data_IF_057082176193
#
_entry.id   IF_057082176193
#
_cell.length_a   1.000
_cell.length_b   1.000
_cell.length_c   1.000
_cell.angle_alpha   90.00
_cell.angle_beta   90.00
_cell.angle_gamma   90.00
#
_symmetry.space_group_name_H-M   'P 1'
#
loop_
_entity.id
_entity.type
_entity.pdbx_description
1 polymer ?
#
# COMPACT_ATOMS: atom_id res chain seq x y z
N UNK A 1 -49.16 33.85 -14.63
CA UNK A 1 -48.79 33.05 -14.15
C UNK A 1 -48.07 31.82 -14.29
N UNK A 2 -46.93 31.33 -13.50
CA UNK A 2 -46.12 30.36 -13.44
C UNK A 2 -46.22 29.80 -12.52
N UNK A 3 -46.71 28.56 -12.19
CA UNK A 3 -47.06 27.59 -11.06
C UNK A 3 -45.57 26.39 -11.50
N UNK A 4 -44.62 27.05 -10.41
CA UNK A 4 -43.52 26.02 -10.06
C UNK A 4 -44.30 24.82 -8.71
N UNK A 5 -44.56 23.81 -9.46
CA UNK A 5 -44.24 22.99 -8.36
C UNK A 5 -43.18 22.30 -7.35
N UNK A 6 -42.81 23.05 -6.13
CA UNK A 6 -41.25 22.50 -5.57
C UNK A 6 -42.29 20.72 -5.51
N UNK A 7 -40.95 20.42 -6.52
CA UNK A 7 -41.13 19.06 -5.71
C UNK A 7 -40.99 19.05 -4.46
N UNK A 8 -41.12 18.08 -3.98
CA UNK A 8 -41.28 17.44 -2.59
C UNK A 8 -40.03 16.40 -2.46
N UNK A 9 -38.83 16.70 -2.51
CA UNK A 9 -37.59 16.12 -2.46
C UNK A 9 -37.75 14.94 -1.18
N UNK A 10 -37.88 13.87 -2.29
CA UNK A 10 -38.00 12.40 -1.36
C UNK A 10 -36.61 12.05 -0.87
N UNK A 11 -36.56 12.08 0.27
CA UNK A 11 -35.78 11.45 1.08
C UNK A 11 -35.27 9.98 0.57
N UNK A 12 -34.05 10.06 -0.26
CA UNK A 12 -33.60 8.84 -0.53
C UNK A 12 -32.51 8.75 0.63
N UNK A 13 -32.31 7.91 1.27
CA UNK A 13 -31.46 7.40 2.18
C UNK A 13 -30.45 6.99 1.62
N UNK A 14 -30.01 8.19 0.82
CA UNK A 14 -28.22 7.56 0.52
C UNK A 14 -27.47 7.65 1.65
N UNK A 15 -27.22 6.76 1.91
CA UNK A 15 -25.60 5.81 2.64
C UNK A 15 -24.88 6.31 2.01
N UNK A 16 -24.62 7.65 1.67
CA UNK A 16 -23.46 8.51 1.21
C UNK A 16 -22.28 7.84 1.58
N UNK A 17 -21.39 6.88 0.75
CA UNK A 17 -20.06 7.18 1.51
C UNK A 17 -19.61 8.82 1.51
N UNK A 18 -19.37 9.04 3.13
CA UNK A 18 -19.20 10.29 3.17
C UNK A 18 -18.16 11.05 2.62
N UNK A 19 -18.58 11.59 1.88
CA UNK A 19 -17.37 12.36 0.98
C UNK A 19 -16.22 12.80 2.03
N UNK A 20 -15.69 13.33 2.24
CA UNK A 20 -14.36 13.41 3.24
C UNK A 20 -14.22 15.80 2.60
N UNK A 21 -15.46 15.73 3.50
CA UNK A 21 -15.84 17.27 2.86
C UNK A 21 -14.77 17.85 3.31
N UNK A 22 -13.92 18.52 2.60
CA UNK A 22 -12.69 19.86 2.83
C UNK A 22 -12.41 20.10 4.14
N UNK A 23 -11.40 19.23 5.32
CA UNK A 23 -10.13 19.01 5.77
C UNK A 23 -9.01 18.78 5.71
N UNK A 24 -8.74 19.42 4.34
CA UNK A 24 -7.48 18.98 4.01
C UNK A 24 -6.69 20.39 4.89
N UNK A 25 -6.44 20.41 6.12
CA UNK A 25 -5.58 21.34 6.37
C UNK A 25 -3.82 21.01 6.12
N UNK A 26 -3.93 21.97 4.84
CA UNK A 26 -2.21 22.16 3.82
C UNK A 26 -1.17 21.87 5.34
N UNK A 27 -1.01 20.76 5.60
CA UNK A 27 0.09 20.84 6.68
C UNK A 27 0.79 19.35 6.50
N UNK A 28 2.23 18.97 6.92
CA UNK A 28 2.70 18.02 7.08
C UNK A 28 2.23 16.83 7.91
N UNK A 29 1.34 15.83 7.62
CA UNK A 29 1.50 14.66 8.53
C UNK A 29 1.10 14.66 9.42
N UNK A 30 2.27 14.96 10.27
CA UNK A 30 3.03 15.06 11.68
C UNK A 30 2.47 16.45 12.19
N UNK A 31 2.35 17.52 11.71
CA UNK A 31 1.72 18.42 12.09
C UNK A 31 0.23 18.66 12.87
N UNK A 32 -0.33 17.12 12.45
CA UNK A 32 -1.77 17.24 12.89
C UNK A 32 -1.88 16.42 14.05
N UNK A 33 -1.06 15.58 14.77
CA UNK A 33 -0.60 15.66 16.06
C UNK A 33 -0.84 16.67 17.15
N UNK A 34 -0.73 17.81 16.94
CA UNK A 34 -0.73 19.11 17.67
C UNK A 34 -2.38 19.23 17.57
N UNK A 35 -3.34 18.86 16.65
CA UNK A 35 -4.76 19.46 16.69
C UNK A 35 -5.37 17.87 17.27
N UNK A 36 -5.53 17.49 18.04
CA UNK A 36 -6.39 16.63 18.54
C UNK A 36 -7.68 16.74 18.02
N UNK A 37 -8.25 15.90 17.29
CA UNK A 37 -9.38 16.07 16.24
C UNK A 37 -9.82 14.34 16.96
N UNK A 38 -10.63 14.44 17.61
CA UNK A 38 -11.38 13.11 17.87
C UNK A 38 -12.05 12.28 16.63
N UNK A 39 -11.65 12.85 15.32
CA UNK A 39 -12.30 12.56 13.84
C UNK A 39 -11.60 11.85 13.57
N UNK A 40 -10.55 12.19 13.12
CA UNK A 40 -8.96 11.94 12.58
C UNK A 40 -8.32 10.67 12.81
N UNK A 41 -8.25 9.90 12.73
CA UNK A 41 -7.27 8.61 13.52
C UNK A 41 -6.19 9.62 12.63
N UNK A 42 -5.20 9.85 13.35
CA UNK A 42 -4.08 10.15 12.94
C UNK A 42 -3.01 9.84 12.20
N UNK A 43 -3.06 8.21 12.75
CA UNK A 43 -1.94 6.62 12.53
C UNK A 43 -2.76 6.60 10.62
N UNK A 44 -4.04 7.06 10.59
CA UNK A 44 -4.45 6.61 9.27
C UNK A 44 -4.17 7.64 8.06
N UNK A 45 -3.98 8.81 8.30
CA UNK A 45 -3.32 9.73 7.44
C UNK A 45 -1.60 9.66 7.49
N UNK A 46 -1.26 9.08 8.53
CA UNK A 46 0.17 8.98 8.31
C UNK A 46 0.80 7.37 7.16
N UNK A 47 -0.07 6.40 7.45
CA UNK A 47 -0.09 5.42 6.57
C UNK A 47 -0.29 5.58 5.02
N UNK A 48 -1.37 6.45 4.96
CA UNK A 48 -1.35 7.24 3.53
C UNK A 48 -0.15 7.52 2.72
N UNK A 49 0.29 8.40 3.83
CA UNK A 49 1.31 9.60 3.22
C UNK A 49 2.78 8.36 3.46
N UNK A 50 2.79 7.11 4.12
CA UNK A 50 3.83 6.23 3.87
C UNK A 50 3.51 6.08 2.40
N UNK A 51 2.56 5.70 2.15
CA UNK A 51 2.15 4.16 0.98
C UNK A 51 2.49 5.08 -0.20
N UNK A 52 2.42 6.22 0.09
CA UNK A 52 2.05 7.57 -1.23
C UNK A 52 4.02 7.96 -1.63
N UNK A 53 4.50 8.03 -0.59
CA UNK A 53 5.91 8.57 -0.53
C UNK A 53 7.15 7.87 -0.80
N UNK A 54 6.86 6.32 -0.09
CA UNK A 54 8.04 4.98 -0.42
C UNK A 54 7.14 4.28 -1.13
N UNK A 55 7.97 3.66 -2.27
CA UNK A 55 6.90 3.62 -3.17
C UNK A 55 7.09 1.63 -2.93
N UNK A 56 8.24 1.25 -2.40
CA UNK A 56 8.28 -0.16 -1.99
C UNK A 56 7.05 -0.89 -1.47
N UNK A 57 6.81 -0.03 -0.36
CA UNK A 57 5.36 -0.20 0.79
C UNK A 57 4.74 -0.42 0.00
N UNK A 58 4.03 0.68 -1.12
CA UNK A 58 2.71 0.45 -1.90
C UNK A 58 2.77 -0.70 -3.10
N UNK A 59 4.10 -0.86 -3.53
CA UNK A 59 4.41 -2.17 -4.28
C UNK A 59 4.03 -3.57 -2.96
N UNK A 60 4.65 -3.78 -1.99
CA UNK A 60 4.31 -4.64 -1.16
C UNK A 60 2.52 -5.17 -1.38
N UNK A 61 2.08 -3.55 -0.66
CA UNK A 61 0.72 -3.94 -0.45
C UNK A 61 -0.17 -4.59 -1.63
N UNK A 62 0.36 -3.93 -2.50
CA UNK A 62 -0.22 -4.11 -3.83
C UNK A 62 0.06 -5.45 -4.26
N UNK A 63 1.36 -6.05 -3.93
CA UNK A 63 1.70 -7.48 -4.24
C UNK A 63 0.64 -8.93 -3.21
N UNK A 64 0.98 -8.34 -2.05
CA UNK A 64 0.13 -8.96 -0.89
C UNK A 64 -1.40 -8.73 -1.60
N UNK A 65 -2.43 -8.23 -2.13
CA UNK A 65 -3.49 -8.13 -2.61
C UNK A 65 -3.63 -8.56 -3.34
N UNK A 66 -2.96 -8.72 -4.60
CA UNK A 66 -3.03 -9.43 -6.08
C UNK A 66 -2.52 -11.35 -5.97
N UNK A 67 -1.83 -11.74 -4.62
CA UNK A 67 -1.73 -12.86 -4.67
C UNK A 67 -2.81 -13.74 -3.58
N UNK A 68 -3.69 -12.92 -2.54
CA UNK A 68 -4.69 -13.42 -1.90
C UNK A 68 -5.56 -13.19 -2.44
N UNK A 69 -5.76 -12.37 -3.75
CA UNK A 69 -7.12 -12.60 -4.94
C UNK A 69 -7.01 -14.35 -5.38
N UNK A 70 -8.68 -13.97 -5.92
CA UNK A 70 -8.47 -15.40 -6.68
C UNK A 70 -9.26 -16.18 -5.68
N UNK A 71 -11.01 -16.58 -6.20
CA UNK A 71 -11.76 -17.62 -5.65
C UNK A 71 -12.52 -17.61 -6.47
N UNK A 72 -13.25 -18.34 -6.32
CA UNK A 72 -14.91 -19.46 -6.53
C UNK A 72 -15.38 -19.71 -5.83
N UNK A 73 -17.07 -20.00 -6.14
CA UNK A 73 -18.02 -19.97 -5.27
C UNK A 73 -18.77 -21.31 -5.50
N UNK A 74 -18.71 -22.40 -4.62
CA UNK A 74 -19.68 -23.46 -5.35
C UNK A 74 -20.49 -23.72 -4.37
N UNK A 75 -22.03 -24.00 -4.84
CA UNK A 75 -22.97 -24.45 -4.43
C UNK A 75 -23.85 -25.44 -4.83
N UNK A 76 -24.50 -26.13 -3.85
CA UNK A 76 -24.98 -27.69 -4.10
C UNK A 76 -26.11 -27.61 -5.23
N UNK A 77 -26.48 -26.61 -5.14
CA UNK A 77 -27.77 -26.35 -6.04
C UNK A 77 -27.33 -25.98 -7.26
N UNK A 78 -27.87 -26.27 -8.85
CA UNK A 78 -27.47 -25.40 -10.19
C UNK A 78 -27.68 -24.28 -10.12
N UNK A 79 -29.08 -23.92 -9.71
CA UNK A 79 -30.01 -22.99 -9.89
C UNK A 79 -28.68 -21.77 -9.23
N UNK A 80 -28.62 -22.24 -7.90
CA UNK A 80 -28.08 -21.12 -7.16
C UNK A 80 -26.98 -21.11 -7.12
N UNK A 81 -25.96 -21.85 -8.21
CA UNK A 81 -24.74 -21.88 -8.68
C UNK A 81 -24.64 -20.35 -9.93
N UNK A 82 -25.89 -20.96 -10.43
CA UNK A 82 -26.16 -20.02 -11.73
C UNK A 82 -26.04 -18.07 -11.17
N UNK A 83 -26.90 -17.95 -10.10
CA UNK A 83 -27.50 -16.96 -9.46
C UNK A 83 -25.73 -16.14 -8.94
N UNK A 84 -25.22 -17.35 -8.09
CA UNK A 84 -23.89 -16.78 -7.29
C UNK A 84 -22.80 -15.85 -8.73
N UNK A 85 -22.97 -16.59 -9.45
CA UNK A 85 -21.74 -16.26 -10.28
C UNK A 85 -22.61 -15.17 -11.36
N UNK A 86 -23.13 -15.19 -11.63
CA UNK A 86 -24.15 -13.86 -11.86
C UNK A 86 -23.59 -12.61 -11.09
N UNK A 87 -23.65 -12.76 -9.66
CA UNK A 87 -23.79 -11.80 -8.58
C UNK A 87 -22.37 -11.33 -8.38
N UNK A 88 -21.57 -11.95 -8.31
CA UNK A 88 -19.86 -12.49 -8.46
C UNK A 88 -19.42 -11.09 -9.39
N UNK A 89 -19.82 -11.19 -10.76
CA UNK A 89 -19.35 -10.86 -11.88
C UNK A 89 -19.95 -9.27 -11.81
N UNK A 90 -21.07 -8.87 -11.14
CA UNK A 90 -22.02 -8.01 -11.72
C UNK A 90 -22.39 -6.98 -10.86
N UNK A 91 -21.85 -7.50 -9.18
CA UNK A 91 -22.27 -6.56 -7.87
C UNK A 91 -21.58 -5.28 -8.09
N UNK A 92 -22.52 -4.44 -8.13
CA UNK A 92 -21.56 -3.04 -7.91
C UNK A 92 -20.76 -3.13 -6.39
N UNK A 93 -19.27 -2.45 -6.60
CA UNK A 93 -18.76 -2.60 -5.93
C UNK A 93 -18.14 -1.44 -5.13
N UNK A 94 -18.74 -0.31 -5.32
CA UNK A 94 -18.02 0.80 -5.01
C UNK A 94 -17.81 1.50 -6.19
N UNK A 95 -18.19 2.89 -6.31
CA UNK A 95 -17.94 3.72 -7.56
C UNK A 95 -17.92 3.29 -8.29
N UNK A 96 -17.38 2.92 -9.80
CA UNK A 96 -17.31 2.62 -11.01
C UNK A 96 -17.13 1.27 -11.27
N UNK A 97 -16.47 0.42 -10.04
CA UNK A 97 -16.39 -0.87 -9.74
C UNK A 97 -17.36 -1.65 -9.99
N UNK A 98 -17.11 -3.34 -10.54
CA UNK A 98 -17.91 -4.61 -10.66
C UNK A 98 -17.30 -5.57 -9.97
N UNK A 99 -18.35 -6.42 -9.58
CA UNK A 99 -17.67 -7.67 -8.91
C UNK A 99 -17.18 -7.55 -7.29
N UNK A 100 -17.27 -8.74 -6.89
CA UNK A 100 -17.12 -9.76 -5.34
C UNK A 100 -15.52 -9.12 -5.65
N UNK A 101 -14.85 -9.51 -6.47
CA UNK A 101 -13.43 -9.48 -6.40
C UNK A 101 -12.84 -7.96 -6.21
N UNK A 102 -13.33 -6.96 -7.00
CA UNK A 102 -13.17 -5.45 -6.71
C UNK A 102 -13.88 -4.94 -5.46
N UNK A 103 -14.94 -5.83 -4.65
CA UNK A 103 -14.56 -5.49 -3.45
C UNK A 103 -13.78 -6.02 -2.32
N UNK A 104 -13.52 -7.30 -2.59
CA UNK A 104 -12.60 -8.16 -1.79
C UNK A 104 -10.97 -7.19 -1.66
N UNK A 105 -10.82 -6.90 -2.88
CA UNK A 105 -9.81 -6.16 -2.82
C UNK A 105 -9.19 -4.46 -2.57
N UNK A 106 -10.63 -4.29 -2.39
CA UNK A 106 -10.35 -2.38 -1.88
C UNK A 106 -10.57 -2.84 0.42
N UNK A 107 -11.81 -4.28 0.33
CA UNK A 107 -11.67 -4.68 1.60
C UNK A 107 -10.71 -5.17 2.19
N UNK A 108 -9.85 -5.80 1.62
CA UNK A 108 -8.51 -6.27 2.37
C UNK A 108 -7.30 -5.07 2.19
N UNK A 109 -7.40 -4.42 1.42
CA UNK A 109 -6.71 -3.15 1.19
C UNK A 109 -6.46 -1.95 2.62
N UNK A 110 -7.71 -2.02 2.85
CA UNK A 110 -8.24 -1.09 4.31
C UNK A 110 -7.76 -1.67 5.33
N UNK A 111 -7.89 -3.24 4.88
CA UNK A 111 -7.69 -3.81 6.37
C UNK A 111 -5.82 -4.42 6.79
N UNK A 112 -4.80 -4.38 5.92
CA UNK A 112 -3.81 -4.23 5.40
C UNK A 112 -3.07 -2.59 6.03
N UNK A 113 -3.77 -1.70 5.47
CA UNK A 113 -3.27 -0.61 5.40
C UNK A 113 -3.30 0.08 7.21
N UNK A 114 -5.00 -0.26 7.55
CA UNK A 114 -5.03 0.11 8.79
C UNK A 114 -5.68 -0.84 9.80
N UNK A 115 -5.55 -2.10 9.27
CA UNK A 115 -5.61 -2.68 10.33
C UNK A 115 -7.27 -3.23 10.92
N UNK A 116 -7.79 -2.82 9.92
CA UNK A 116 -9.23 -2.69 10.84
C UNK A 116 -10.15 -2.23 9.22
N UNK A 117 -10.72 -3.31 8.58
CA UNK A 117 -11.86 -3.07 7.49
C UNK A 117 -13.91 -2.91 8.14
N UNK A 118 -14.16 -2.34 7.65
CA UNK A 118 -15.80 -1.95 7.27
C UNK A 118 -15.94 -1.98 5.77
N UNK A 119 -16.91 -3.01 5.67
CA UNK A 119 -17.77 -2.96 4.53
C UNK A 119 -19.52 -2.55 4.71
N UNK A 120 -20.28 -2.50 4.30
CA UNK A 120 -21.76 -2.63 4.08
C UNK A 120 -21.83 -3.20 2.75
N UNK A 121 -23.22 -4.08 3.41
CA UNK A 121 -24.66 -4.96 2.45
C UNK A 121 -25.40 -3.96 1.47
N UNK A 122 -25.51 -3.35 0.63
CA UNK A 122 -27.02 -2.71 0.44
C UNK A 122 -27.74 -3.42 -0.44
N UNK A 123 -28.96 -3.64 0.27
CA UNK A 123 -29.78 -4.69 -0.08
C UNK A 123 -31.09 -3.71 -1.10
N UNK A 124 -31.12 -4.78 -2.14
CA UNK A 124 -32.83 -4.22 -3.04
C UNK A 124 -33.63 -3.86 -2.56
N UNK A 125 -34.65 -2.69 -2.63
CA UNK A 125 -35.68 -1.85 -2.41
C UNK A 125 -36.84 -3.03 -1.96
N UNK A 126 -36.66 -4.34 -2.75
CA UNK A 126 -37.87 -5.32 -2.54
C UNK A 126 -37.11 -6.19 -1.37
N UNK A 127 -36.12 -6.14 -1.31
CA UNK A 127 -35.31 -6.81 -0.34
C UNK A 127 -35.02 -8.85 -1.29
N UNK A 128 -34.93 -8.53 -2.25
CA UNK A 128 -35.15 -9.70 -3.05
C UNK A 128 -33.53 -10.17 -3.29
N UNK A 129 -32.46 -9.56 -3.33
CA UNK A 129 -30.86 -9.53 -3.05
C UNK A 129 -30.42 -8.53 -2.59
N UNK A 130 -28.48 -8.84 -2.76
CA UNK A 130 -27.85 -7.79 -2.54
C UNK A 130 -27.80 -6.89 -3.90
N UNK A 131 -28.07 -5.80 -3.40
CA UNK A 131 -27.78 -4.57 -4.35
C UNK A 131 -26.29 -4.39 -4.92
N UNK A 132 -25.57 -3.69 -3.84
CA UNK A 132 -24.20 -3.53 -3.61
C UNK A 132 -23.54 -3.99 -2.71
N UNK A 133 -22.34 -3.66 -2.73
CA UNK A 133 -21.26 -3.62 -1.18
C UNK A 133 -19.93 -2.70 -1.70
N UNK A 134 -19.94 -2.33 -0.62
CA UNK A 134 -18.70 -1.42 -0.55
C UNK A 134 -18.25 -1.39 0.47
N UNK A 135 -17.27 -0.61 0.64
CA UNK A 135 -16.21 -0.15 1.92
C UNK A 135 -16.48 0.77 2.17
N UNK A 136 -16.81 1.02 3.76
CA UNK A 136 -16.83 2.35 4.46
C UNK A 136 -15.26 3.13 4.63
N UNK A 137 -15.77 4.59 4.93
CA UNK A 137 -14.51 5.02 5.14
C UNK A 137 -14.67 5.26 6.94
N UNK A 138 -13.09 5.06 7.11
CA UNK A 138 -12.44 4.94 8.60
C UNK A 138 -12.93 5.63 9.31
N UNK A 139 -11.99 7.30 8.38
CA UNK A 139 -12.48 8.77 9.51
C UNK A 139 -13.72 8.83 9.90
N UNK A 140 -14.63 8.52 9.36
CA UNK A 140 -16.13 8.88 9.57
C UNK A 140 -16.70 7.89 10.87
N UNK A 141 -16.18 6.37 11.14
CA UNK A 141 -16.50 5.20 11.64
C UNK A 141 -15.98 5.05 12.68
N UNK A 142 -16.60 4.67 14.12
CA UNK A 142 -16.12 4.70 14.65
C UNK A 142 -16.62 3.80 15.36
N UNK A 143 -16.04 2.48 16.17
CA UNK A 143 -15.93 1.02 16.59
C UNK A 143 -16.03 1.35 18.09
N UNK A 144 -16.95 0.54 18.75
CA UNK A 144 -17.65 0.83 20.34
C UNK A 144 -17.56 -0.53 20.44
N UNK A 145 -16.63 -1.43 21.44
CA UNK A 145 -17.01 -2.73 21.74
C UNK A 145 -18.61 -3.00 22.82
N UNK A 146 -19.32 -3.58 22.26
CA UNK A 146 -20.55 -4.03 23.25
C UNK A 146 -20.44 -5.47 23.34
N UNK A 147 -20.33 -5.87 24.39
CA UNK A 147 -20.56 -6.59 25.41
C UNK A 147 -19.44 -8.06 25.16
N UNK A 148 -18.81 -9.35 25.62
CA UNK A 148 -17.69 -9.72 25.37
C UNK A 148 -17.05 -9.62 24.20
N UNK A 149 -17.76 -10.27 23.18
CA UNK A 149 -17.64 -10.21 21.96
C UNK A 149 -17.87 -9.20 20.60
N UNK A 150 -18.58 -8.42 21.15
CA UNK A 150 -19.57 -7.63 20.07
C UNK A 150 -18.59 -6.57 20.20
N UNK A 151 -19.42 -5.78 18.47
CA UNK A 151 -18.45 -4.92 18.02
C UNK A 151 -19.83 -3.67 17.43
N UNK A 152 -19.94 -2.63 17.90
CA UNK A 152 -21.09 -1.42 17.44
C UNK A 152 -20.53 -0.25 16.29
N UNK A 153 -20.95 -0.13 15.56
CA UNK A 153 -20.37 0.51 14.81
C UNK A 153 -21.53 1.96 14.78
N UNK A 154 -20.79 2.99 14.80
CA UNK A 154 -21.17 4.81 15.20
C UNK A 154 -20.26 4.81 13.59
N UNK A 155 -21.35 5.79 13.09
CA UNK A 155 -21.03 6.98 12.07
C UNK A 155 -21.37 8.76 12.54
N UNK A 156 -20.39 8.81 12.29
CA UNK A 156 -20.50 10.32 12.95
C UNK A 156 -20.61 11.68 11.70
N UNK A 157 -21.95 12.29 12.08
CA UNK A 157 -22.27 13.34 11.09
C UNK A 157 -22.38 14.75 11.76
N UNK A 158 -22.57 15.54 11.22
CA UNK A 158 -22.25 16.90 12.19
C UNK A 158 -22.91 17.39 12.78
N UNK A 159 -24.00 16.14 13.18
CA UNK A 159 -25.16 16.63 14.01
C UNK A 159 -24.17 15.89 15.41
N UNK A 160 -23.59 15.28 15.56
CA UNK A 160 -22.86 13.99 16.31
C UNK A 160 -22.55 12.62 15.92
N UNK A 161 -22.80 11.30 16.88
CA UNK A 161 -22.56 10.43 16.85
C UNK A 161 -24.14 9.28 16.69
N UNK A 162 -23.99 8.32 15.40
CA UNK A 162 -25.49 7.98 15.38
C UNK A 162 -25.48 6.89 15.26
N UNK A 163 -25.74 5.65 15.75
CA UNK A 163 -25.24 4.49 15.00
C UNK A 163 -26.28 3.92 13.96
N UNK A 164 -25.38 2.77 13.32
CA UNK A 164 -25.72 2.26 12.04
C UNK A 164 -26.85 1.59 12.00
N UNK A 165 -27.80 1.84 11.50
CA UNK A 165 -29.61 1.25 11.84
C UNK A 165 -29.55 -0.51 11.78
N UNK A 166 -28.63 -1.33 10.72
CA UNK A 166 -28.32 -2.29 10.15
C UNK A 166 -27.00 -3.12 10.62
N UNK A 167 -26.76 -2.84 11.77
CA UNK A 167 -25.34 -3.65 12.00
C UNK A 167 -25.48 -4.87 11.77
N UNK A 168 -26.45 -5.97 11.35
CA UNK A 168 -26.43 -6.56 10.60
C UNK A 168 -25.57 -7.07 9.19
N UNK A 169 -26.27 -6.18 8.31
CA UNK A 169 -25.91 -5.83 7.21
C UNK A 169 -23.66 -5.27 7.15
N UNK A 170 -23.06 -4.64 8.08
CA UNK A 170 -21.91 -4.57 8.36
C UNK A 170 -21.33 -5.62 8.57
N UNK A 171 -19.84 -5.51 7.94
CA UNK A 171 -18.88 -6.53 7.46
C UNK A 171 -17.80 -5.75 8.12
N UNK A 172 -17.23 -6.27 9.21
CA UNK A 172 -16.05 -5.96 9.91
C UNK A 172 -14.84 -7.36 10.31
N UNK A 173 -14.03 -6.36 9.88
CA UNK A 173 -12.75 -7.65 10.06
C UNK A 173 -11.46 -6.86 10.81
N UNK A 174 -10.47 -7.40 11.22
CA UNK A 174 -9.92 -6.73 12.49
C UNK A 174 -8.58 -7.68 11.71
N UNK A 175 -7.44 -7.25 11.70
CA UNK A 175 -5.95 -7.63 11.94
C UNK A 175 -5.25 -7.39 12.94
N UNK A 176 -5.09 -8.90 13.23
CA UNK A 176 -4.37 -8.88 14.57
C UNK A 176 -4.68 -8.08 16.10
N UNK A 177 -5.96 -8.42 16.08
CA UNK A 177 -6.60 -7.45 17.24
C UNK A 177 -5.70 -7.83 18.81
N UNK A 178 -5.64 -6.62 19.41
CA UNK A 178 -5.07 -7.04 20.54
C UNK A 178 -6.68 -7.51 22.12
N UNK A 179 -6.07 -8.33 22.89
CA UNK A 179 -7.01 -8.63 23.59
C UNK A 179 -8.26 -7.66 23.96
N UNK A 180 -9.49 -7.85 24.24
CA UNK A 180 -10.13 -6.97 24.36
C UNK A 180 -10.42 -5.79 23.72
N UNK A 181 -9.67 -5.62 22.36
CA UNK A 181 -9.78 -4.87 21.21
C UNK A 181 -11.05 -4.89 20.46
N UNK A 182 -11.52 -3.72 19.79
CA UNK A 182 -12.68 -4.14 18.47
C UNK A 182 -11.57 -3.73 17.38
N UNK A 183 -10.42 -2.95 17.40
CA UNK A 183 -9.41 -2.65 16.27
C UNK A 183 -8.34 -3.73 15.93
N UNK A 184 -8.15 -3.93 14.73
CA UNK A 184 -6.76 -4.44 14.93
C UNK A 184 -5.54 -3.42 14.56
N UNK A 185 -4.29 -4.74 14.75
CA UNK A 185 -3.03 -3.52 14.08
C UNK A 185 -2.76 -3.40 12.73
N UNK A 186 -2.33 -2.43 11.98
CA UNK A 186 -2.02 -2.38 10.52
C UNK A 186 -0.62 -2.86 10.40
N UNK A 187 -0.56 -3.23 9.24
CA UNK A 187 1.06 -4.22 8.68
C UNK A 187 1.43 -3.11 8.78
N UNK A 188 1.08 -1.35 8.90
CA UNK A 188 2.30 -0.69 8.30
C UNK A 188 2.78 -0.02 10.16
N UNK A 189 2.48 -0.84 10.84
CA UNK A 189 3.18 -0.23 12.17
C UNK A 189 4.17 -0.81 12.70
N UNK A 190 5.02 0.69 12.66
CA UNK A 190 6.33 0.52 13.12
C UNK A 190 7.40 0.95 11.94
N UNK A 191 6.53 1.34 10.94
CA UNK A 191 7.11 1.24 9.07
C UNK A 191 7.68 3.29 9.43
N UNK A 192 6.54 3.80 10.31
CA UNK A 192 6.80 5.19 10.27
C UNK A 192 8.01 6.03 10.50
N UNK A 193 8.78 5.04 11.38
CA UNK A 193 10.12 5.69 11.70
C UNK A 193 11.36 4.78 10.60
N UNK A 194 11.20 3.79 10.10
CA UNK A 194 11.67 3.36 9.26
C UNK A 194 11.90 4.04 7.75
N UNK A 195 10.75 4.56 7.36
CA UNK A 195 10.48 5.42 6.13
C UNK A 195 10.89 7.04 6.12
N UNK A 196 10.78 7.67 7.42
CA UNK A 196 11.69 8.45 7.90
C UNK A 196 12.62 8.92 7.64
N UNK A 197 13.84 7.53 7.98
CA UNK A 197 14.92 7.37 7.91
C UNK A 197 15.64 7.49 6.44
N UNK A 198 14.45 6.40 5.86
CA UNK A 198 15.17 5.72 4.21
C UNK A 198 14.46 7.27 3.52
N UNK A 199 13.67 7.85 3.59
CA UNK A 199 13.42 9.76 2.92
C UNK A 199 14.17 10.70 2.73
N UNK A 200 15.05 10.62 4.20
CA UNK A 200 16.31 11.33 4.62
C UNK A 200 17.43 10.99 3.83
N UNK A 201 17.64 9.62 4.03
CA UNK A 201 18.85 9.16 2.98
C UNK A 201 18.55 9.33 1.80
N UNK A 202 17.45 9.14 1.11
CA UNK A 202 17.35 9.64 -1.00
C UNK A 202 17.54 10.81 -0.49
N UNK A 203 16.70 11.96 0.22
CA UNK A 203 17.00 13.51 0.50
C UNK A 203 18.90 14.15 0.38
N UNK A 204 19.07 13.23 1.12
CA UNK A 204 20.57 13.34 1.27
C UNK A 204 21.42 13.19 0.33
N UNK A 205 21.37 11.54 -0.93
CA UNK A 205 21.55 11.57 -1.73
C UNK A 205 21.18 12.24 -2.90
N UNK A 206 20.26 12.86 -3.12
CA UNK A 206 19.96 14.26 -4.09
C UNK A 206 20.51 15.18 -3.69
N UNK A 207 20.78 15.49 -2.83
CA UNK A 207 21.73 16.91 -2.18
C UNK A 207 23.01 16.59 -2.65
N UNK A 208 23.54 15.66 -2.66
CA UNK A 208 25.09 15.07 -2.75
C UNK A 208 25.24 15.16 -4.05
N UNK A 209 24.44 14.61 -4.92
CA UNK A 209 24.23 14.79 -6.59
C UNK A 209 24.21 16.19 -6.96
N UNK A 210 23.14 16.96 -6.63
CA UNK A 210 23.37 18.61 -7.16
C UNK A 210 24.42 19.05 -6.82
N UNK A 211 25.60 18.52 -5.68
CA UNK A 211 26.58 19.60 -4.96
C UNK A 211 27.54 18.76 -6.23
N UNK A 212 27.54 18.01 -6.57
CA UNK A 212 28.48 17.17 -7.22
C UNK A 212 28.51 17.49 -8.39
N UNK A 213 27.10 17.75 -9.12
CA UNK A 213 27.18 18.22 -10.34
C UNK A 213 26.70 20.14 -10.80
N UNK A 214 27.24 20.39 -9.80
CA UNK A 214 27.43 22.18 -9.18
C UNK A 214 28.97 22.39 -9.13
N UNK A 215 29.67 22.00 -10.09
CA UNK A 215 31.17 22.03 -9.71
C UNK A 215 31.28 23.66 -9.23
N UNK A 216 31.88 24.07 -8.22
CA UNK A 216 32.42 25.28 -7.78
C UNK A 216 33.84 25.47 -8.36
N UNK A 217 34.14 26.55 -8.40
CA UNK A 217 35.86 26.51 -8.45
C UNK A 217 35.87 28.00 -7.82
N UNK A 218 37.19 27.89 -7.04
CA UNK A 218 37.61 28.84 -5.98
C UNK A 218 38.64 29.43 -7.50
N UNK A 219 38.85 30.58 -7.89
CA UNK A 219 39.60 31.57 -8.38
C UNK A 219 40.57 32.47 -7.77
N UNK A 220 41.59 31.65 -7.22
CA UNK A 220 43.09 32.86 -6.49
C UNK A 220 43.47 33.98 -6.94
N UNK A 221 43.42 35.12 -7.42
CA UNK A 221 43.96 35.89 -8.12
C UNK A 221 45.33 36.08 -6.91
N UNK A 222 46.78 36.09 -7.05
CA UNK A 222 48.06 36.10 -5.95
C UNK A 222 48.05 37.78 -6.91
N UNK A 223 48.32 38.85 -6.06
CA UNK A 223 49.01 40.07 -6.98
C UNK A 223 50.63 39.91 -6.69
N UNK A 224 51.53 40.23 -7.50
CA UNK A 224 52.63 40.57 -7.45
C UNK A 224 53.52 41.26 -6.76
N UNK A 225 54.47 41.23 -5.92
CA UNK A 225 54.69 42.47 -4.75
C UNK A 225 55.13 43.49 -5.19
N UNK A 226 54.67 44.09 -6.12
CA UNK A 226 55.14 45.71 -6.48
C UNK A 226 53.99 46.09 -5.93
N UNK A 227 53.91 47.55 -5.39
CA UNK A 227 53.21 48.37 -4.58
C UNK A 227 51.96 48.88 -6.25
N UNK A 228 52.29 48.96 -7.33
CA UNK A 228 51.11 49.03 -8.06
C UNK A 228 50.36 48.31 -8.75
N UNK A 229 50.81 46.67 -8.36
CA UNK A 229 50.29 45.97 -8.82
C UNK A 229 49.05 45.38 -7.72
N UNK A 230 48.99 45.78 -6.40
CA UNK A 230 48.70 45.97 -5.11
C UNK A 230 47.39 47.02 -5.68
N UNK A 231 47.43 48.14 -6.00
CA UNK A 231 46.63 48.80 -6.03
C UNK A 231 45.18 48.63 -7.14
N UNK A 232 45.98 48.02 -8.48
CA UNK A 232 45.09 47.39 -9.41
C UNK A 232 44.18 46.05 -8.97
N UNK A 233 45.02 45.28 -7.81
CA UNK A 233 44.43 43.82 -7.61
C UNK A 233 43.06 43.93 -7.57
N UNK A 234 41.67 44.80 -7.04
CA UNK A 234 40.78 44.46 -7.06
C UNK A 234 40.01 44.84 -8.14
N UNK A 235 40.56 45.88 -8.97
CA UNK A 235 39.87 45.47 -10.21
C UNK A 235 40.12 44.42 -11.11
N UNK A 236 41.40 44.06 -11.33
CA UNK A 236 42.13 42.76 -12.03
C UNK A 236 41.13 41.03 -11.66
N UNK A 237 40.71 41.29 -9.82
CA UNK A 237 40.22 40.27 -9.36
C UNK A 237 38.64 40.90 -9.74
N UNK A 238 38.20 41.79 -9.78
CA UNK A 238 36.72 41.71 -10.74
C UNK A 238 36.69 41.45 -12.27
N UNK A 239 37.55 42.18 -12.97
CA UNK A 239 37.37 41.66 -14.17
C UNK A 239 37.95 39.96 -14.91
N UNK A 240 38.33 39.35 -13.57
CA UNK A 240 38.14 37.77 -13.64
C UNK A 240 37.04 37.11 -13.26
N UNK A 241 36.24 37.75 -12.27
CA UNK A 241 35.04 37.26 -11.92
C UNK A 241 33.80 37.52 -12.46
N UNK A 242 33.96 38.65 -13.69
CA UNK A 242 32.60 38.73 -14.39
C UNK A 242 33.02 37.93 -15.92
N UNK A 243 34.26 37.80 -16.19
CA UNK A 243 34.77 37.24 -17.36
C UNK A 243 34.44 35.11 -16.97
N UNK A 244 34.52 35.14 -15.26
CA UNK A 244 34.31 33.55 -15.31
C UNK A 244 32.69 33.69 -14.99
N UNK A 245 32.12 34.79 -14.62
CA UNK A 245 30.39 34.45 -14.89
C UNK A 245 30.06 34.36 -16.20
N UNK A 246 30.79 35.29 -17.35
CA UNK A 246 30.35 34.67 -18.61
C UNK A 246 30.64 33.17 -18.97
N UNK A 247 32.22 33.05 -18.98
CA UNK A 247 32.08 31.33 -19.68
C UNK A 247 30.93 30.60 -18.96
N UNK A 248 31.01 30.62 -17.51
CA UNK A 248 29.83 29.33 -16.53
C UNK A 248 28.33 30.35 -17.27
N UNK A 249 27.95 31.22 -17.36
CA UNK A 249 26.62 31.11 -18.08
C UNK A 249 26.64 30.75 -19.89
N UNK A 250 27.56 30.57 -20.78
CA UNK A 250 27.22 29.97 -21.62
C UNK A 250 27.76 28.40 -21.56
N UNK A 251 28.31 27.89 -20.62
CA UNK A 251 28.44 26.29 -20.15
C UNK A 251 27.50 26.03 -20.14
N UNK A 252 25.79 26.81 -19.33
CA UNK A 252 24.53 26.25 -18.93
C UNK A 252 23.63 26.18 -20.63
N UNK A 253 24.00 27.12 -21.28
CA UNK A 253 23.82 26.76 -22.59
C UNK A 253 24.22 25.62 -23.54
N UNK A 254 25.28 24.59 -23.04
CA UNK A 254 25.59 24.03 -23.83
C UNK A 254 26.97 23.54 -24.67
N UNK A 255 27.42 25.35 -24.74
CA UNK A 255 29.01 25.90 -25.28
C UNK A 255 29.68 26.09 -24.09
N UNK A 256 30.74 25.24 -24.44
CA UNK A 256 32.26 25.13 -23.78
C UNK A 256 33.10 26.37 -24.56
N UNK A 257 33.49 26.59 -23.13
CA UNK A 257 34.07 28.12 -23.27
C UNK A 257 35.17 28.15 -22.30
N UNK A 258 36.49 27.91 -23.32
CA UNK A 258 37.64 27.68 -22.25
C UNK A 258 38.25 29.33 -21.47
N UNK A 259 38.67 29.65 -20.65
CA UNK A 259 38.97 30.34 -19.38
C UNK A 259 40.25 30.67 -19.97
N UNK A 260 40.84 31.85 -20.36
CA UNK A 260 42.24 32.14 -19.95
C UNK A 260 42.70 33.36 -19.41
N UNK A 261 43.38 33.04 -18.54
CA UNK A 261 44.15 34.00 -17.51
C UNK A 261 45.04 34.13 -17.59
N UNK A 262 45.70 35.24 -17.63
CA UNK A 262 47.17 35.99 -17.77
C UNK A 262 47.37 36.60 -16.32
N UNK A 263 48.30 35.86 -15.79
CA UNK A 263 48.71 36.47 -14.21
C UNK A 263 48.94 35.13 -13.47
N UNK A 264 49.15 35.22 -11.80
CA UNK A 264 49.11 33.98 -11.06
C UNK A 264 47.96 33.77 -10.76
N UNK A 265 47.16 32.85 -11.40
CA UNK A 265 45.71 32.85 -11.16
C UNK A 265 45.95 31.17 -10.92
N UNK A 266 45.59 30.75 -9.71
CA UNK A 266 45.12 29.57 -9.50
C UNK A 266 43.80 29.16 -8.99
N UNK A 267 43.71 27.95 -9.66
CA UNK A 267 42.01 27.62 -10.30
C UNK A 267 41.51 26.38 -9.33
N UNK A 268 40.93 26.43 -7.93
CA UNK A 268 40.79 25.03 -7.77
C UNK A 268 39.56 24.60 -7.65
N UNK A 269 39.05 23.50 -7.62
CA UNK A 269 37.76 22.84 -7.99
C UNK A 269 37.51 22.66 -6.20
N UNK A 270 36.44 23.13 -5.78
CA UNK A 270 35.82 23.14 -4.91
C UNK A 270 34.98 22.04 -4.89
N UNK A 271 34.39 20.69 -4.27
CA UNK A 271 33.94 19.68 -4.07
C UNK A 271 33.59 18.66 -4.50
N UNK A 272 34.66 18.84 -5.63
CA UNK A 272 35.06 17.81 -6.24
C UNK A 272 35.89 16.36 -5.34
N UNK A 273 36.26 17.04 -4.69
CA UNK A 273 37.05 16.08 -3.69
C UNK A 273 36.38 15.36 -2.24
N UNK A 274 35.30 15.56 -2.22
CA UNK A 274 34.48 15.35 -1.33
C UNK A 274 33.97 13.86 -1.73
N UNK A 275 34.02 12.58 -0.30
CA UNK A 275 33.98 11.52 -0.99
C UNK A 275 32.19 11.07 -0.75
N UNK A 276 31.83 10.89 -1.59
CA UNK A 276 29.91 10.70 -1.77
C UNK A 276 30.14 9.89 -0.76
N UNK A 277 28.96 10.33 0.00
CA UNK A 277 28.87 9.60 1.03
C UNK A 277 28.37 7.94 0.89
N UNK A 278 28.73 6.89 1.18
CA UNK A 278 28.65 5.61 0.85
C UNK A 278 26.74 5.13 1.83
N UNK A 279 26.05 5.96 0.77
CA UNK A 279 24.56 5.15 1.25
C UNK A 279 23.78 4.44 1.25
N UNK A 280 24.46 3.38 0.30
CA UNK A 280 23.76 1.59 0.22
C UNK A 280 23.65 1.12 1.01
N UNK A 281 24.71 1.00 2.48
CA UNK A 281 24.18 0.15 3.18
C UNK A 281 23.10 0.91 4.47
N UNK A 282 23.01 1.92 4.83
CA UNK A 282 22.08 2.46 5.68
C UNK A 282 20.33 2.64 5.04
N UNK A 283 21.10 2.63 3.54
CA UNK A 283 19.31 2.52 2.45
C UNK A 283 18.77 1.07 2.53
N UNK A 284 20.08 -0.15 2.65
CA UNK A 284 19.31 -1.50 2.33
C UNK A 284 19.03 -2.04 3.73
N UNK A 285 19.78 -1.28 4.82
CA UNK A 285 19.39 -1.85 6.37
C UNK A 285 17.45 -1.16 6.40
N UNK A 286 17.54 -0.07 5.72
CA UNK A 286 15.93 0.32 6.10
C UNK A 286 14.87 -0.35 5.31
N UNK A 287 15.20 -0.75 3.76
CA UNK A 287 14.88 -1.56 2.99
C UNK A 287 14.34 -3.03 3.46
N UNK A 288 15.33 -3.34 4.25
CA UNK A 288 15.33 -5.40 4.78
C UNK A 288 14.61 -4.87 6.04
N UNK A 289 14.27 -4.02 6.47
CA UNK A 289 13.35 -3.84 8.09
C UNK A 289 11.78 -3.48 7.04
N UNK A 290 11.58 -2.65 6.20
CA UNK A 290 10.44 -3.09 5.25
C UNK A 290 9.63 -4.42 4.67
N UNK A 291 10.88 -5.13 3.98
CA UNK A 291 10.64 -6.31 3.64
C UNK A 291 10.40 -7.20 5.14
N UNK A 292 11.46 -7.12 6.59
CA UNK A 292 10.97 -8.07 7.47
C UNK A 292 9.23 -7.85 7.95
N UNK A 293 8.97 -6.51 7.87
CA UNK A 293 7.58 -5.90 8.59
C UNK A 293 6.54 -6.61 7.47
N UNK A 294 6.73 -6.20 5.73
CA UNK A 294 5.81 -6.83 5.00
C UNK A 294 5.69 -8.53 4.66
N UNK A 295 6.79 -9.17 5.41
CA UNK A 295 7.03 -10.41 4.63
C UNK A 295 7.16 -10.70 3.04
N UNK A 296 7.52 -9.71 2.28
CA UNK A 296 7.08 -9.93 1.00
C UNK A 296 8.85 -10.38 0.58
N UNK A 297 9.05 -11.28 0.23
CA UNK A 297 10.17 -11.78 -0.27
C UNK A 297 10.84 -10.46 -1.56
N UNK A 298 12.48 -10.19 -1.31
CA UNK A 298 13.16 -8.84 -2.06
C UNK A 298 13.04 -9.07 -3.03
N UNK A 299 12.99 -9.96 -3.72
CA UNK A 299 13.12 -10.31 -5.56
C UNK A 299 11.84 -9.75 -6.32
N UNK A 300 11.01 -10.05 -5.21
CA UNK A 300 9.58 -9.84 -5.46
C UNK A 300 9.32 -8.17 -5.51
N UNK A 301 10.02 -7.64 -4.82
CA UNK A 301 10.16 -5.79 -5.09
C UNK A 301 10.96 -5.44 -5.82
N UNK A 302 11.88 -6.12 -6.56
CA UNK A 302 12.74 -5.86 -7.38
C UNK A 302 13.98 -5.18 -7.05
N UNK A 303 14.19 -5.89 -5.13
CA UNK A 303 15.63 -5.82 -4.85
C UNK A 303 16.19 -6.64 -5.14
N UNK A 304 17.24 -6.64 -5.68
CA UNK A 304 18.38 -7.76 -6.78
C UNK A 304 19.00 -7.71 -5.24
N UNK A 305 18.84 -8.70 -3.85
CA UNK A 305 19.79 -9.09 -3.28
C UNK A 305 20.21 -10.72 -3.17
N UNK A 306 21.59 -10.35 -3.35
CA UNK A 306 22.03 -12.19 -3.23
C UNK A 306 21.72 -12.69 -2.48
N UNK A 307 20.56 -13.91 -3.47
CA UNK A 307 19.87 -14.53 -2.27
C UNK A 307 19.98 -16.49 -3.50
N UNK A 308 19.95 -17.67 -3.14
CA UNK A 308 20.14 -18.66 -3.69
C UNK A 308 18.76 -19.03 -3.81
N UNK A 309 18.53 -19.87 -5.17
CA UNK A 309 17.34 -20.57 -5.28
C UNK A 309 16.51 -20.92 -4.49
N UNK A 310 17.09 -21.83 -3.67
CA UNK A 310 16.74 -22.63 -2.28
C UNK A 310 16.11 -21.46 -1.01
N UNK A 311 16.67 -20.41 -0.84
CA UNK A 311 16.17 -19.65 0.05
C UNK A 311 15.19 -18.59 -0.93
N UNK A 312 15.04 -18.55 -2.02
CA UNK A 312 14.06 -17.93 -2.91
C UNK A 312 12.79 -19.24 -2.55
N UNK A 313 13.39 -19.91 -2.61
CA UNK A 313 11.73 -21.28 -2.72
C UNK A 313 11.15 -21.28 -1.18
N UNK A 314 12.12 -21.52 -0.20
CA UNK A 314 11.51 -21.13 1.47
C UNK A 314 10.72 -20.02 1.53
N UNK A 315 11.74 -18.90 0.94
CA UNK A 315 10.48 -17.53 1.16
C UNK A 315 9.33 -17.26 0.71
N UNK A 316 8.71 -17.67 -0.76
CA UNK A 316 8.00 -18.30 -0.80
C UNK A 316 6.75 -18.89 -0.42
N UNK A 317 7.40 -20.22 0.13
CA UNK A 317 6.50 -21.11 1.05
C UNK A 317 6.08 -20.49 2.17
N UNK A 318 6.82 -20.01 3.29
CA UNK A 318 6.52 -19.04 3.95
C UNK A 318 5.48 -17.90 3.76
N UNK A 319 5.87 -17.07 2.61
CA UNK A 319 4.87 -16.49 2.61
C UNK A 319 3.34 -16.74 2.01
N UNK A 320 3.71 -17.54 0.84
CA UNK A 320 1.93 -18.54 1.54
C UNK A 320 1.42 -18.60 2.28
N UNK A 321 1.72 -19.38 3.46
CA UNK A 321 0.97 -19.72 4.93
C UNK A 321 1.13 -18.27 5.48
N UNK A 322 1.65 -16.73 5.03
CA UNK A 322 1.00 -15.81 5.79
C UNK A 322 -0.11 -15.35 4.85
N UNK A 323 -0.32 -15.27 3.71
CA UNK A 323 -1.58 -14.67 2.33
C UNK A 323 -2.81 -15.72 3.09
N UNK A 324 -2.42 -17.14 3.22
CA UNK A 324 -3.94 -17.93 3.31
C UNK A 324 -3.82 -17.65 5.49
N UNK A 325 -3.51 -16.40 5.87
CA UNK A 325 -3.93 -16.16 7.07
C UNK A 325 -4.89 -14.90 6.84
N UNK A 326 -4.63 -14.33 5.88
CA UNK A 326 -5.59 -13.25 5.51
C UNK A 326 -6.45 -13.84 4.55
N UNK A 327 -6.93 -14.56 3.96
CA UNK A 327 -7.73 -15.50 3.19
C UNK A 327 -8.81 -16.15 4.40
N UNK A 328 -8.08 -16.76 5.59
CA UNK A 328 -9.09 -17.21 6.95
C UNK A 328 -9.78 -15.86 7.39
N UNK A 329 -9.75 -14.19 7.53
CA UNK A 329 -10.42 -13.22 7.64
C UNK A 329 -11.39 -12.49 7.02
N UNK A 330 -11.34 -13.16 5.28
CA UNK A 330 -11.77 -12.39 4.28
C UNK A 330 -13.32 -13.68 3.96
N UNK A 331 -12.34 -15.27 3.93
CA UNK A 331 -13.80 -16.31 4.08
C UNK A 331 -14.85 -16.13 4.75
N UNK A 332 -14.84 -15.06 6.28
CA UNK A 332 -16.47 -15.26 6.46
C UNK A 332 -17.12 -14.14 6.17
N UNK A 333 -16.52 -13.15 5.53
CA UNK A 333 -17.03 -11.46 4.80
C UNK A 333 -17.60 -12.47 3.70
N UNK A 334 -16.79 -12.95 2.67
CA UNK A 334 -17.19 -13.28 1.59
C UNK A 334 -18.65 -14.26 1.95
N UNK A 335 -18.66 -15.01 2.32
CA UNK A 335 -19.61 -16.19 2.81
C UNK A 335 -20.57 -15.22 3.52
N UNK A 336 -20.66 -14.27 4.32
CA UNK A 336 -21.98 -13.88 4.31
C UNK A 336 -22.29 -13.09 3.94
N UNK A 337 -21.52 -12.31 2.55
CA UNK A 337 -22.09 -11.62 1.60
C UNK A 337 -23.19 -12.67 0.72
N UNK A 338 -22.58 -13.92 -0.15
CA UNK A 338 -23.02 -14.47 -0.85
C UNK A 338 -24.47 -15.34 -0.41
N UNK A 339 -24.10 -15.96 0.82
CA UNK A 339 -25.26 -16.31 1.86
C UNK A 339 -26.32 -15.47 2.00
N UNK A 340 -26.32 -14.46 2.52
CA UNK A 340 -27.22 -13.43 2.39
C UNK A 340 -27.94 -12.83 1.05
N UNK A 341 -27.16 -12.83 -0.06
CA UNK A 341 -27.90 -12.65 -1.29
C UNK A 341 -28.55 -13.84 -1.67
N UNK A 342 -27.72 -15.45 -1.51
CA UNK A 342 -28.37 -16.23 -1.78
C UNK A 342 -30.10 -16.66 -1.14
N UNK A 343 -29.88 -16.27 -0.10
CA UNK A 343 -31.33 -16.40 1.07
C UNK A 343 -32.66 -15.33 0.45
N UNK A 344 -32.02 -14.05 0.23
CA UNK A 344 -32.89 -12.94 -0.40
C UNK A 344 -33.14 -13.69 -1.34
N UNK A 345 -32.87 -14.06 -2.47
CA UNK A 345 -33.23 -14.71 -3.43
C UNK A 345 -34.04 -15.84 -3.61
N UNK A 346 -33.95 -16.82 -2.50
CA UNK A 346 -34.59 -17.52 -2.01
C UNK A 346 -33.88 -19.00 -1.93
N UNK A 347 -32.78 -19.28 -1.98
CA UNK A 347 -32.11 -20.26 -2.35
C UNK A 347 -31.86 -20.82 -1.29
N UNK A 348 -31.66 -22.05 -1.17
CA UNK A 348 -31.24 -22.27 0.42
C UNK A 348 -29.99 -23.06 0.95
N UNK A 349 -29.43 -23.29 -0.31
CA UNK A 349 -27.97 -23.57 -0.70
C UNK A 349 -26.86 -22.54 -0.10
N UNK A 350 -26.33 -23.08 0.78
CA UNK A 350 -24.79 -22.39 1.19
C UNK A 350 -23.56 -22.38 0.28
N UNK A 351 -22.81 -20.98 0.38
CA UNK A 351 -22.08 -20.81 -0.97
C UNK A 351 -20.73 -21.55 0.09
N UNK A 352 -20.20 -22.04 -0.37
CA UNK A 352 -18.96 -22.88 0.13
C UNK A 352 -17.64 -21.79 -1.05
N UNK A 353 -16.94 -21.32 -0.14
CA UNK A 353 -15.53 -20.42 -1.18
C UNK A 353 -14.63 -21.81 -1.34
N UNK A 354 -14.02 -21.48 -2.16
CA UNK A 354 -12.97 -22.16 -3.17
C UNK A 354 -11.77 -21.55 -3.66
N UNK A 355 -10.61 -21.02 -2.67
CA UNK A 355 -9.29 -19.97 -3.33
C UNK A 355 -8.62 -20.87 -4.18
N UNK A 356 -8.09 -20.10 -4.69
CA UNK A 356 -7.53 -20.34 -6.00
C UNK A 356 -6.01 -20.86 -5.11
N UNK A 357 -5.48 -21.68 -6.01
CA UNK A 357 -3.89 -22.43 -4.79
C UNK A 357 -3.31 -21.15 -5.61
N UNK A 358 -2.36 -20.60 -4.59
CA UNK A 358 -1.12 -19.68 -4.54
C UNK A 358 -0.28 -20.58 -4.57
N UNK A 359 0.18 -20.39 -6.16
CA UNK A 359 1.66 -21.34 -7.03
C UNK A 359 2.04 -19.56 -6.72
N UNK A 360 3.51 -19.91 -6.28
CA UNK A 360 5.31 -19.11 -6.85
C UNK A 360 5.97 -19.79 -7.06
N UNK A 361 5.82 -21.48 -7.27
CA UNK A 361 6.50 -22.04 -7.73
C UNK A 361 6.38 -22.30 -8.95
N UNK A 362 7.60 -22.82 -10.02
CA UNK A 362 7.37 -23.35 -11.67
C UNK A 362 6.85 -24.27 -11.51
N UNK A 363 5.48 -24.09 -12.81
CA UNK A 363 4.46 -25.32 -12.67
C UNK A 363 5.05 -26.44 -13.33
N UNK A 364 6.25 -26.52 -14.16
CA UNK A 364 6.79 -27.78 -13.83
C UNK A 364 7.72 -28.77 -12.36
N UNK A 365 8.03 -27.69 -12.06
CA UNK A 365 7.95 -28.61 -10.55
C UNK A 365 6.95 -28.99 -9.61
N UNK A 366 5.94 -28.24 -9.71
CA UNK A 366 4.54 -28.28 -9.36
C UNK A 366 4.15 -29.96 -9.85
N UNK A 367 4.13 -29.73 -11.29
CA UNK A 367 3.86 -31.53 -12.25
C UNK A 367 4.76 -32.42 -11.74
N UNK A 368 6.17 -32.40 -11.63
CA UNK A 368 7.30 -32.99 -11.47
C UNK A 368 6.62 -33.76 -9.64
N UNK A 369 6.29 -32.77 -8.75
CA UNK A 369 6.20 -33.37 -7.35
C UNK A 369 4.65 -33.84 -7.63
N UNK A 370 3.49 -33.37 -8.31
CA UNK A 370 2.39 -34.44 -8.50
C UNK A 370 2.52 -35.36 -9.07
N UNK A 371 3.72 -35.69 -10.08
CA UNK A 371 4.02 -37.12 -10.43
C UNK A 371 4.56 -37.88 -9.85
N UNK A 372 5.54 -37.41 -8.94
CA UNK A 372 6.09 -38.25 -7.68
C UNK A 372 4.96 -38.69 -6.69
N UNK A 373 3.99 -37.67 -6.18
CA UNK A 373 2.74 -38.38 -5.31
C UNK A 373 2.07 -39.14 -6.02
N UNK A 374 1.73 -39.41 -7.27
CA UNK A 374 1.07 -40.26 -7.84
C UNK A 374 1.47 -41.45 -7.78
N UNK A 375 3.25 -41.49 -8.45
CA UNK A 375 4.06 -42.72 -8.19
C UNK A 375 4.17 -43.25 -6.88
N UNK A 376 4.12 -42.33 -5.80
CA UNK A 376 3.82 -43.01 -4.22
C UNK A 376 3.07 -43.66 -3.85
N UNK A 377 2.16 -42.88 -4.52
CA UNK A 377 0.92 -43.43 -4.11
C UNK A 377 -0.08 -44.62 -4.55
N UNK A 378 0.78 -44.84 -6.20
CA UNK A 378 0.97 -46.16 -7.13
C UNK A 378 1.66 -47.39 -6.35
N UNK A 379 2.44 -47.16 -5.69
CA UNK A 379 3.25 -48.08 -4.63
C UNK A 379 2.88 -48.08 -3.56
N UNK A 380 2.09 -47.82 -2.72
CA UNK A 380 1.82 -47.31 -1.53
C UNK A 380 0.54 -48.97 -1.79
N UNK A 381 -0.80 -48.31 -2.75
CA UNK A 381 -1.52 -49.55 -3.40
C UNK A 381 -1.02 -50.75 -3.95
N UNK A 382 0.26 -50.79 -4.52
CA UNK A 382 0.59 -52.38 -4.89
C UNK A 382 1.10 -52.88 -3.80
N UNK A 383 1.62 -52.47 -2.57
CA UNK A 383 2.46 -52.76 -1.53
C UNK A 383 1.25 -52.97 -0.26
N UNK A 384 -0.33 -53.00 -1.15
CA UNK A 384 -1.62 -52.93 0.02
C UNK A 384 -1.51 -52.22 1.63
N UNK A 385 -0.68 -50.94 1.62
CA UNK A 385 -1.12 -50.21 2.50
C UNK A 385 -2.06 -49.24 2.63
N UNK A 386 -2.74 -49.43 3.80
CA UNK A 386 -3.97 -48.84 3.34
C UNK A 386 -3.62 -47.28 3.74
N UNK A 387 -4.08 -46.16 2.39
CA UNK A 387 -4.31 -44.78 2.47
C UNK A 387 -4.67 -44.18 4.07
N UNK A 388 -4.59 -44.78 5.08
CA UNK A 388 -5.38 -44.14 6.75
C UNK A 388 -4.05 -43.64 7.10
N UNK A 389 -2.82 -43.76 6.95
CA UNK A 389 -1.40 -43.16 7.29
C UNK A 389 -0.86 -42.61 6.98
N UNK A 390 -0.97 -41.86 5.79
CA UNK A 390 -0.61 -40.48 4.49
C UNK A 390 -1.48 -39.41 4.80
N UNK A 391 -2.88 -39.27 5.53
CA UNK A 391 -3.12 -38.30 5.86
C UNK A 391 -2.69 -37.88 7.08
N UNK A 392 -2.35 -38.58 7.84
CA UNK A 392 -1.53 -38.17 9.28
C UNK A 392 -0.44 -37.44 9.26
N UNK A 393 0.37 -37.57 8.61
CA UNK A 393 1.38 -36.62 7.57
C UNK A 393 1.91 -35.43 7.26
N UNK A 394 0.51 -35.09 7.59
CA UNK A 394 0.45 -33.64 6.90
C UNK A 394 -0.21 -32.27 8.19
#
# INVERSE_FOLDING_TARGET
>A
MSVFKKAKKEESGAYGCASAGELCAKGHPFSQFERYSPLLKPENHLYDAIREAVPVVDAALCKINALVSGFSIKCSDREAQNEIESFLNNVPAGGINRGLDAFVSQYLDQLLMYGTAVGEMILSPGRSGVSAVCVGELDNIELEKTGACGARVWVREAGGKRPVKYQELLLLSALSPKPGQVTGTSLLKGLPFVTDVLLKIYNTIGINFERIGNVRFAVTYKPSSSVQAQVSAGERARMIADEWSKAMRQGQNGSVSDFVAVGDVDIKVIGADNQILDCEVPARLMLEQIVAKTGIPPFMLGLNWSSTERMSTQQADILTTELWRYRRILTPVISKVCNTHLRLCGYRSDARIVWDDISLQDEVELAKAQLIRMQAQQIANKLGMETSDAERAQ
#
